data_IF_530377902890
#
_entry.id   IF_530377902890
#
_cell.length_a   1.000
_cell.length_b   1.000
_cell.length_c   1.000
_cell.angle_alpha   90.00
_cell.angle_beta   90.00
_cell.angle_gamma   90.00
#
_symmetry.space_group_name_H-M   'P 1'
#
loop_
_entity.id
_entity.type
_entity.pdbx_description
1 polymer ?
#
# COMPACT_ATOMS: atom_id res chain seq x y z
N UNK A 1 8.01 -23.28 -6.81
CA UNK A 1 8.97 -23.00 -5.41
C UNK A 1 9.11 -21.24 -5.70
N UNK A 2 9.21 -20.56 -4.54
CA UNK A 2 9.43 -18.51 -4.16
C UNK A 2 10.46 -18.90 -3.62
N UNK A 3 10.92 -17.68 -3.71
CA UNK A 3 12.76 -17.09 -3.61
C UNK A 3 12.26 -16.43 -2.06
N UNK A 4 11.04 -15.53 -2.36
CA UNK A 4 10.75 -14.80 -0.62
C UNK A 4 9.52 -15.11 -1.23
N UNK A 5 9.22 -14.94 0.50
CA UNK A 5 7.86 -15.12 1.42
C UNK A 5 7.77 -13.59 2.15
N UNK A 6 6.71 -12.87 2.12
CA UNK A 6 6.36 -11.30 2.57
C UNK A 6 4.88 -11.82 3.53
N UNK A 7 5.14 -11.35 4.38
CA UNK A 7 4.47 -11.43 5.61
C UNK A 7 3.11 -9.69 5.53
N UNK A 8 2.31 -9.72 5.25
CA UNK A 8 1.66 -8.10 5.32
C UNK A 8 1.55 -7.88 3.64
N UNK A 9 0.62 -7.84 3.51
CA UNK A 9 0.21 -7.21 2.04
C UNK A 9 0.26 -5.30 1.80
N UNK A 10 0.42 -5.13 2.95
CA UNK A 10 0.22 -3.44 3.42
C UNK A 10 1.27 -2.40 2.40
N UNK A 11 1.36 -1.31 2.07
CA UNK A 11 2.62 -0.36 1.62
C UNK A 11 3.75 -0.69 1.76
N UNK A 12 3.98 -1.11 3.06
CA UNK A 12 5.29 -1.87 2.78
C UNK A 12 6.11 -3.57 2.19
N UNK A 13 4.63 -4.39 2.83
CA UNK A 13 5.03 -5.29 2.16
C UNK A 13 4.69 -5.51 0.13
N UNK A 14 3.47 -4.96 -0.46
CA UNK A 14 3.41 -4.58 -1.40
C UNK A 14 4.38 -3.97 -2.34
N UNK A 15 5.10 -2.72 -1.82
CA UNK A 15 6.58 -2.52 -2.56
C UNK A 15 7.32 -3.06 -2.51
N UNK A 16 7.84 -4.06 -1.50
CA UNK A 16 8.84 -4.90 -1.39
C UNK A 16 8.45 -6.09 -2.38
N UNK A 17 7.35 -6.71 -1.98
CA UNK A 17 7.16 -7.63 -3.57
C UNK A 17 7.17 -7.01 -4.48
N UNK A 18 6.63 -5.92 -5.17
CA UNK A 18 6.75 -5.29 -6.30
C UNK A 18 8.29 -5.35 -6.73
N UNK A 19 9.11 -4.54 -5.99
CA UNK A 19 10.75 -4.11 -6.55
C UNK A 19 11.25 -5.85 -6.19
N UNK A 20 10.90 -6.72 -5.51
CA UNK A 20 11.57 -8.04 -5.95
C UNK A 20 10.89 -8.33 -6.83
N UNK A 21 9.60 -8.78 -7.40
CA UNK A 21 9.24 -9.47 -8.54
C UNK A 21 9.87 -8.61 -9.53
N UNK A 22 9.73 -7.18 -9.83
CA UNK A 22 10.40 -6.51 -10.92
C UNK A 22 12.29 -6.88 -11.22
N UNK A 23 13.12 -7.33 -10.24
CA UNK A 23 14.46 -8.30 -10.49
C UNK A 23 14.01 -9.33 -10.52
N UNK A 24 13.30 -10.05 -11.21
CA UNK A 24 13.29 -11.49 -12.04
C UNK A 24 12.89 -12.15 -10.54
N UNK A 25 12.48 -12.40 -8.91
CA UNK A 25 12.31 -13.30 -8.20
C UNK A 25 11.28 -14.03 -8.21
N UNK A 26 10.67 -14.89 -7.48
CA UNK A 26 9.50 -16.07 -7.33
C UNK A 26 9.02 -15.25 -6.27
N UNK A 27 8.26 -14.29 -5.55
CA UNK A 27 7.82 -14.03 -4.77
C UNK A 27 5.71 -14.10 -4.16
N UNK A 28 5.95 -14.80 -2.87
CA UNK A 28 4.39 -14.86 -2.67
C UNK A 28 4.35 -14.32 -1.36
N UNK A 29 3.26 -13.23 -1.16
CA UNK A 29 2.17 -12.42 -0.66
C UNK A 29 1.22 -13.25 0.26
N UNK A 30 1.58 -12.98 1.80
CA UNK A 30 0.56 -13.70 2.65
C UNK A 30 0.26 -12.65 3.23
N UNK A 31 -1.60 -12.12 3.21
CA UNK A 31 -1.96 -11.35 4.10
C UNK A 31 -2.87 -11.66 4.94
N UNK A 32 -3.33 -11.23 6.22
CA UNK A 32 -4.33 -12.14 7.19
C UNK A 32 -6.14 -11.54 6.61
N UNK A 33 -5.77 -10.09 6.38
CA UNK A 33 -6.95 -9.43 6.13
C UNK A 33 -7.51 -9.61 4.47
N UNK A 34 -8.59 -9.11 4.30
CA UNK A 34 -9.24 -9.09 2.92
C UNK A 34 -9.32 -7.62 2.78
N UNK A 35 -8.91 -6.79 1.43
CA UNK A 35 -8.92 -6.16 0.81
C UNK A 35 -10.31 -5.64 0.43
N UNK A 36 -10.64 -4.48 -0.15
CA UNK A 36 -10.56 -3.55 1.12
C UNK A 36 -10.63 -3.80 2.80
N UNK A 37 -9.83 -2.41 3.25
CA UNK A 37 -9.96 -2.80 4.79
C UNK A 37 -9.41 -1.60 5.27
N UNK A 38 -10.29 -0.88 6.34
CA UNK A 38 -9.93 0.26 7.25
C UNK A 38 -8.46 0.19 8.14
N UNK A 39 -7.44 1.16 7.77
CA UNK A 39 -6.76 1.48 8.25
C UNK A 39 -6.39 2.99 8.41
N UNK A 40 -5.58 3.27 10.03
CA UNK A 40 -5.35 4.65 10.16
C UNK A 40 -4.06 4.84 9.39
N UNK A 41 -3.47 5.91 8.29
CA UNK A 41 -2.58 6.03 7.89
C UNK A 41 -2.45 6.60 6.79
N UNK A 42 -3.73 7.08 6.50
CA UNK A 42 -3.97 7.96 4.95
C UNK A 42 -2.91 9.58 4.50
N UNK A 43 -2.17 9.80 5.68
CA UNK A 43 -1.09 11.06 5.56
C UNK A 43 0.10 9.87 4.45
N UNK A 44 -0.17 10.24 3.69
CA UNK A 44 1.43 10.03 2.93
C UNK A 44 2.48 10.93 3.18
N UNK A 45 3.13 10.79 3.33
CA UNK A 45 4.65 11.93 3.18
C UNK A 45 4.84 11.83 1.46
N UNK A 46 5.12 12.76 1.49
CA UNK A 46 5.48 13.44 0.04
C UNK A 46 6.66 12.44 -1.05
N UNK A 47 7.77 12.01 0.08
CA UNK A 47 8.94 11.16 -0.12
C UNK A 47 8.32 9.68 -0.25
N UNK A 48 7.77 8.93 0.08
CA UNK A 48 7.24 8.08 -0.27
C UNK A 48 6.44 7.51 -1.25
N UNK A 49 5.66 8.90 -1.80
CA UNK A 49 5.33 8.87 -3.11
C UNK A 49 6.07 8.80 -4.65
N UNK A 50 6.93 9.74 -4.13
CA UNK A 50 7.97 9.77 -5.36
C UNK A 50 8.85 9.06 -5.36
N UNK A 51 9.18 8.25 -4.06
CA UNK A 51 10.48 7.37 -4.13
C UNK A 51 9.35 6.06 -4.62
N UNK A 52 8.14 5.18 -4.33
CA UNK A 52 7.67 4.18 -4.73
C UNK A 52 7.01 4.16 -6.27
N UNK A 53 6.08 5.61 -6.38
CA UNK A 53 5.40 5.61 -7.76
C UNK A 53 6.44 5.14 -9.23
N UNK A 54 7.81 5.78 -9.30
CA UNK A 54 8.05 5.35 -10.17
C UNK A 54 8.14 3.52 -10.85
N UNK A 55 7.92 2.51 -9.50
CA UNK A 55 8.14 1.22 -9.50
C UNK A 55 6.70 0.75 -9.36
N UNK A 56 5.63 1.62 -9.67
CA UNK A 56 4.24 1.27 -8.92
C UNK A 56 3.53 1.88 -10.39
N UNK A 57 2.92 0.55 -10.91
CA UNK A 57 2.23 0.91 -12.06
C UNK A 57 0.54 1.60 -11.85
N UNK A 58 0.84 2.59 -10.34
CA UNK A 58 -0.78 2.93 -10.10
C UNK A 58 -1.31 3.85 -11.52
N UNK A 59 -2.75 3.24 -11.60
CA UNK A 59 -3.48 3.51 -12.77
C UNK A 59 -4.48 4.46 -11.67
N UNK A 60 -4.54 5.69 -11.34
CA UNK A 60 -5.52 6.28 -10.44
C UNK A 60 -7.18 5.80 -10.89
N UNK A 61 -7.50 4.96 -9.90
CA UNK A 61 -8.93 4.21 -9.59
C UNK A 61 -9.67 5.44 -9.28
N UNK A 62 -10.62 6.00 -10.42
CA UNK A 62 -11.79 6.88 -9.84
C UNK A 62 -12.78 6.36 -9.10
N UNK A 63 -13.43 6.47 -8.44
CA UNK A 63 -14.67 5.51 -7.39
C UNK A 63 -14.20 4.83 -6.20
N UNK A 64 -13.17 5.87 -5.59
CA UNK A 64 -13.43 5.09 -3.67
C UNK A 64 -14.61 6.31 -3.01
N UNK A 65 -15.78 6.03 -2.74
CA UNK A 65 -16.78 6.57 -2.14
C UNK A 65 -15.92 7.55 -0.87
N UNK A 66 -16.52 8.63 -0.58
CA UNK A 66 -15.63 9.87 0.33
C UNK A 66 -15.04 8.98 1.95
N UNK A 67 -14.21 9.58 2.05
CA UNK A 67 -13.30 9.07 3.48
C UNK A 67 -14.43 10.26 4.34
N UNK A 68 -14.57 9.36 5.37
CA UNK A 68 -15.80 10.01 6.13
C UNK A 68 -14.91 11.29 7.26
N UNK A 69 -15.18 12.76 6.33
CA UNK A 69 -14.91 13.78 7.32
C UNK A 69 -15.22 13.72 9.28
N UNK A 70 -14.46 12.91 9.81
CA UNK A 70 -14.84 12.88 11.07
C UNK A 70 -13.24 12.92 11.99
N UNK A 71 -12.89 13.69 11.98
CA UNK A 71 -11.42 14.64 13.07
C UNK A 71 -11.89 15.86 12.87
N UNK A 72 -12.56 16.84 12.28
CA UNK A 72 -12.52 17.94 12.94
C UNK A 72 -12.44 18.23 14.57
N UNK A 73 -11.96 18.15 15.30
CA UNK A 73 -12.16 17.90 16.96
C UNK A 73 -11.03 18.93 17.77
N UNK A 74 -12.01 20.33 17.81
CA UNK A 74 -11.66 21.43 19.05
C UNK A 74 -10.42 21.82 19.41
N UNK A 75 -10.32 22.89 18.46
CA UNK A 75 -9.56 24.23 19.34
C UNK A 75 -11.19 25.09 20.02
N UNK A 76 -10.86 25.12 21.11
CA UNK A 76 -11.59 26.67 22.29
C UNK A 76 -10.02 27.21 22.09
#
# INVERSE_FOLDING_TARGET
MYDVAIIGGEPAGSNAAILLAKTGRQVIVFEREKFPRFHIGESLVSFSTKAFAPHLSLVPKKDQAPVSAETAGVMS
#
